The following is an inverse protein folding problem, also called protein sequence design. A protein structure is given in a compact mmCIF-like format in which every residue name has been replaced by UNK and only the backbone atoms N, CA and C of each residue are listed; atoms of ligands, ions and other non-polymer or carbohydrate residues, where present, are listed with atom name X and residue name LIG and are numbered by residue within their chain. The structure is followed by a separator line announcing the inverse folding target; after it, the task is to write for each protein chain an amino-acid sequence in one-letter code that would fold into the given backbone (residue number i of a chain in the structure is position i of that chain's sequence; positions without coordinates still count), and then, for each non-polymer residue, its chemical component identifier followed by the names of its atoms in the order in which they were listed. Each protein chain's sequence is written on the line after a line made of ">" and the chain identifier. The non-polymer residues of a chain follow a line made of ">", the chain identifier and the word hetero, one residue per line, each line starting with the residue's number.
data_IF_472756498847
#
_entry.id   IF_472756498847
#
_cell.length_a   1.000
_cell.length_b   1.000
_cell.length_c   1.000
_cell.angle_alpha   90.00
_cell.angle_beta   90.00
_cell.angle_gamma   90.00
#
_symmetry.space_group_name_H-M   'P 1'
#
loop_
_entity.id
_entity.type
_entity.pdbx_description
1 polymer ?
#
# COMPACT_ATOMS: atom_id res chain seq x y z
N UNK A 1 -34.85 -28.28 -0.70
CA UNK A 1 -33.70 -28.76 -1.24
C UNK A 1 -32.18 -28.65 -1.30
N UNK A 2 -31.91 -27.72 -0.45
CA UNK A 2 -30.47 -27.37 -0.92
C UNK A 2 -29.76 -27.36 0.49
N UNK A 3 -29.63 -28.80 1.18
CA UNK A 3 -28.80 -28.57 2.66
C UNK A 3 -27.29 -29.28 2.91
N UNK A 4 -26.94 -29.51 1.22
CA UNK A 4 -25.84 -30.12 1.16
C UNK A 4 -24.85 -28.22 0.25
N UNK A 5 -23.85 -28.54 1.38
CA UNK A 5 -22.77 -27.31 1.00
C UNK A 5 -21.86 -28.15 -0.32
N UNK A 6 -21.20 -27.61 -1.30
CA UNK A 6 -20.12 -27.77 -2.08
C UNK A 6 -19.18 -27.18 -1.67
N UNK A 7 -17.75 -27.65 -1.74
CA UNK A 7 -16.63 -27.20 -1.81
C UNK A 7 -15.25 -27.49 -2.53
N UNK A 8 -15.07 -26.51 -3.15
CA UNK A 8 -13.95 -26.67 -3.87
C UNK A 8 -12.82 -26.40 -3.24
N UNK A 9 -11.35 -26.99 -4.27
CA UNK A 9 -10.32 -27.15 -3.61
C UNK A 9 -9.25 -27.44 -4.80
N UNK A 10 -8.27 -27.33 -5.02
CA UNK A 10 -7.02 -27.74 -6.36
C UNK A 10 -7.13 -26.27 -7.21
N UNK A 11 -5.66 -25.99 -6.87
CA UNK A 11 -5.24 -25.40 -8.25
C UNK A 11 -5.65 -23.61 -8.15
N UNK A 12 -6.60 -23.41 -7.33
CA UNK A 12 -7.02 -21.99 -7.71
C UNK A 12 -6.90 -20.87 -7.41
N UNK A 13 -6.63 -20.51 -8.10
CA UNK A 13 -6.39 -18.51 -7.76
C UNK A 13 -7.53 -17.76 -8.13
N UNK A 14 -6.96 -16.43 -7.94
CA UNK A 14 -8.23 -15.65 -7.81
C UNK A 14 -8.96 -15.14 -9.48
N UNK A 15 -8.21 -15.70 -10.78
CA UNK A 15 -8.92 -15.81 -12.51
C UNK A 15 -9.88 -17.11 -12.58
N UNK A 16 -9.27 -18.01 -11.74
CA UNK A 16 -10.17 -19.35 -11.50
C UNK A 16 -11.49 -19.09 -10.99
N UNK A 17 -11.37 -18.58 -9.79
CA UNK A 17 -12.43 -18.31 -8.78
C UNK A 17 -13.25 -17.32 -9.89
N UNK A 18 -12.58 -16.15 -10.37
CA UNK A 18 -13.62 -15.22 -11.34
C UNK A 18 -14.60 -15.96 -12.02
N UNK A 19 -13.74 -16.99 -13.21
CA UNK A 19 -14.60 -17.53 -13.87
C UNK A 19 -15.34 -18.49 -13.58
N UNK A 20 -15.41 -19.27 -12.47
CA UNK A 20 -16.09 -20.26 -11.89
C UNK A 20 -17.43 -19.58 -11.23
N UNK A 21 -17.64 -18.15 -10.01
CA UNK A 21 -18.58 -17.51 -10.42
C UNK A 21 -19.51 -16.58 -11.39
N UNK A 22 -18.94 -15.95 -12.22
CA UNK A 22 -18.82 -15.93 -13.67
C UNK A 22 -20.14 -17.08 -14.71
N UNK A 23 -19.70 -18.17 -13.93
CA UNK A 23 -20.24 -19.48 -14.46
C UNK A 23 -21.10 -19.94 -13.83
N UNK A 24 -21.22 -19.17 -12.80
CA UNK A 24 -23.08 -19.62 -11.75
C UNK A 24 -22.55 -20.57 -11.04
N UNK A 25 -21.14 -21.40 -11.16
CA UNK A 25 -21.50 -22.90 -10.40
C UNK A 25 -21.83 -22.88 -8.77
N UNK A 26 -22.60 -24.14 -8.97
CA UNK A 26 -23.30 -23.84 -7.47
C UNK A 26 -21.51 -24.13 -6.30
N UNK A 27 -21.28 -23.92 -5.75
CA UNK A 27 -20.08 -23.77 -4.98
C UNK A 27 -20.50 -23.09 -3.78
N UNK A 28 -20.49 -23.45 -2.56
CA UNK A 28 -20.54 -22.68 -1.47
C UNK A 28 -19.33 -22.62 -0.64
N UNK A 29 -18.22 -22.42 -0.92
CA UNK A 29 -16.87 -22.62 -0.65
C UNK A 29 -15.51 -23.03 -1.51
N UNK A 30 -14.72 -22.17 -0.86
CA UNK A 30 -13.27 -22.31 -2.12
C UNK A 30 -11.95 -22.92 -0.81
N UNK A 31 -11.17 -23.66 -1.39
CA UNK A 31 -9.81 -23.76 -0.36
C UNK A 31 -8.60 -23.49 -1.23
N UNK A 32 -8.39 -22.31 -0.90
CA UNK A 32 -6.91 -21.83 -1.88
C UNK A 32 -5.92 -22.34 -0.95
N UNK A 33 -4.78 -23.14 -1.36
CA UNK A 33 -3.54 -22.84 -1.07
C UNK A 33 -2.46 -22.24 -1.62
N UNK A 34 -1.55 -23.57 -2.18
CA UNK A 34 -0.13 -23.42 -2.64
C UNK A 34 -0.18 -21.82 -3.35
N UNK A 35 -1.08 -21.19 -4.41
CA UNK A 35 -1.00 -20.16 -5.16
C UNK A 35 -1.50 -18.99 -3.96
N UNK A 36 -1.70 -18.79 -3.24
CA UNK A 36 -2.14 -18.06 -2.07
C UNK A 36 -1.18 -17.97 -1.13
N UNK A 37 -0.63 -18.83 -0.60
CA UNK A 37 0.34 -18.94 0.54
C UNK A 37 1.74 -18.64 -0.47
N UNK A 38 1.91 -18.69 -1.27
CA UNK A 38 3.28 -18.28 -1.73
C UNK A 38 3.47 -17.31 -2.86
N UNK A 39 2.19 -16.46 -2.87
CA UNK A 39 1.87 -15.61 -3.95
C UNK A 39 3.05 -16.08 -5.10
N UNK A 40 2.40 -17.01 -5.37
CA UNK A 40 2.91 -18.09 -6.89
C UNK A 40 3.48 -17.15 -8.06
N UNK A 41 2.78 -15.75 -8.60
CA UNK A 41 2.72 -15.46 -9.57
C UNK A 41 4.36 -14.09 -9.28
N UNK A 42 4.15 -13.43 -7.78
CA UNK A 42 4.72 -12.41 -7.25
C UNK A 42 5.34 -12.78 -6.43
N UNK A 43 5.98 -13.74 -5.48
CA UNK A 43 6.63 -14.17 -4.87
C UNK A 43 6.84 -13.87 -3.63
N UNK A 44 7.68 -12.58 -3.96
CA UNK A 44 8.66 -11.54 -3.21
C UNK A 44 7.95 -9.98 -3.34
N UNK A 45 8.04 -9.24 -3.00
CA UNK A 45 7.94 -7.65 -2.25
C UNK A 45 9.02 -7.14 -2.91
N UNK A 46 9.38 -5.87 -3.50
CA UNK A 46 10.40 -5.47 -4.00
C UNK A 46 11.31 -3.79 -2.67
N UNK A 47 10.59 -4.22 -1.68
CA UNK A 47 10.75 -3.56 -0.44
C UNK A 47 12.14 -3.39 0.29
N UNK A 48 12.73 -1.91 0.25
CA UNK A 48 13.80 -1.71 0.29
C UNK A 48 14.05 -0.81 1.61
N UNK A 49 14.89 -1.24 2.54
CA UNK A 49 15.60 -0.10 3.92
C UNK A 49 16.49 0.59 3.33
N UNK A 50 16.48 1.93 3.19
CA UNK A 50 16.98 3.26 3.13
C UNK A 50 17.90 4.26 3.65
N UNK A 51 19.04 4.55 3.70
CA UNK A 51 19.05 5.65 4.52
C UNK A 51 18.79 6.97 4.21
N UNK A 52 18.19 7.89 4.54
CA UNK A 52 17.58 9.34 4.42
C UNK A 52 17.95 10.54 4.82
N UNK A 53 18.63 10.16 5.77
CA UNK A 53 19.42 11.29 6.67
C UNK A 53 20.26 10.74 8.03
N UNK A 54 21.28 11.45 8.23
CA UNK A 54 22.19 10.74 9.12
C UNK A 54 22.82 11.95 10.08
N UNK A 55 23.17 12.28 11.15
CA UNK A 55 23.22 13.48 11.57
C UNK A 55 23.21 14.73 11.45
N UNK A 56 21.58 14.77 11.40
CA UNK A 56 21.20 16.26 10.55
C UNK A 56 21.44 16.45 8.92
N UNK A 57 21.89 15.61 8.30
CA UNK A 57 22.68 15.85 6.77
C UNK A 57 21.67 14.73 5.79
N UNK A 58 20.46 15.35 5.27
CA UNK A 58 20.20 14.69 3.97
C UNK A 58 20.89 13.68 3.17
N UNK A 59 20.33 12.70 2.83
CA UNK A 59 21.39 11.78 2.22
C UNK A 59 20.26 11.28 0.68
N UNK A 60 21.41 11.17 -0.12
CA UNK A 60 20.41 10.40 -1.24
C UNK A 60 21.46 9.93 -2.42
N UNK A 61 20.90 8.51 -2.74
CA UNK A 61 21.58 7.76 -4.05
C UNK A 61 21.42 8.15 -5.56
N UNK A 62 22.55 8.23 -6.18
CA UNK A 62 22.36 8.99 -7.27
C UNK A 62 22.84 8.03 -8.48
N UNK A 63 22.85 6.88 -8.68
CA UNK A 63 23.07 5.86 -9.46
C UNK A 63 21.67 5.87 -9.92
N UNK A 64 21.88 5.29 -11.18
CA UNK A 64 20.91 5.63 -12.56
C UNK A 64 20.09 4.42 -11.92
N UNK A 65 18.78 4.36 -12.27
CA UNK A 65 18.01 3.43 -12.20
C UNK A 65 17.73 3.54 -10.61
N UNK A 66 18.68 3.56 -9.84
CA UNK A 66 18.76 3.38 -7.61
C UNK A 66 17.97 5.14 -7.25
N UNK A 67 17.74 5.92 -7.93
CA UNK A 67 17.54 7.60 -7.53
C UNK A 67 16.58 7.28 -6.18
N UNK A 68 16.71 7.93 -5.48
CA UNK A 68 16.18 8.14 -4.00
C UNK A 68 15.63 9.48 -3.95
N UNK A 69 14.35 9.24 -3.43
CA UNK A 69 13.87 10.90 -2.81
C UNK A 69 14.12 11.17 -1.25
N UNK A 70 15.39 12.19 -0.77
CA UNK A 70 16.08 12.41 0.16
C UNK A 70 15.28 12.66 1.35
N UNK A 71 15.74 12.44 2.66
CA UNK A 71 14.95 13.25 3.76
C UNK A 71 13.65 12.48 4.12
N UNK A 72 13.50 12.87 5.88
CA UNK A 72 12.83 12.41 6.00
C UNK A 72 11.41 12.68 5.46
N UNK A 73 10.54 11.92 5.79
CA UNK A 73 9.00 12.00 4.52
C UNK A 73 7.72 11.51 5.30
N UNK A 74 6.46 12.11 5.45
CA UNK A 74 5.19 11.91 5.41
C UNK A 74 4.24 11.29 3.98
N UNK A 75 3.52 10.89 4.14
CA UNK A 75 2.46 10.43 3.17
C UNK A 75 1.12 11.00 3.71
N UNK A 76 0.61 11.43 3.38
CA UNK A 76 -0.85 12.08 3.03
C UNK A 76 -2.01 11.73 2.07
N UNK A 77 -2.74 11.53 2.58
CA UNK A 77 -4.11 10.61 1.56
C UNK A 77 -4.77 11.45 1.57
N UNK A 78 -5.21 12.06 0.65
CA UNK A 78 -6.53 12.40 -0.23
C UNK A 78 -8.09 12.00 -0.70
N UNK A 79 -9.15 12.79 -0.28
CA UNK A 79 -10.46 12.27 -0.47
C UNK A 79 -10.69 12.95 -1.61
N UNK A 80 -11.69 12.13 -2.64
CA UNK A 80 -12.49 13.32 -3.16
C UNK A 80 -13.80 13.84 -2.68
N UNK A 81 -14.56 14.87 -3.47
CA UNK A 81 -15.87 14.97 -3.06
C UNK A 81 -17.18 14.06 -2.16
N UNK A 82 -16.99 12.90 -2.65
CA UNK A 82 -17.49 11.22 -2.30
C UNK A 82 -16.73 10.30 -1.47
N UNK A 83 -15.82 11.59 -0.99
CA UNK A 83 -15.16 10.91 0.18
C UNK A 83 -14.72 9.62 0.31
N UNK A 84 -13.81 8.77 -1.21
CA UNK A 84 -13.12 7.94 -1.74
C UNK A 84 -11.70 8.18 -1.47
N UNK A 85 -11.03 7.61 -2.37
CA UNK A 85 -9.51 7.69 -1.86
C UNK A 85 -9.19 8.34 -3.22
N UNK A 86 -8.56 9.80 -3.56
CA UNK A 86 -8.39 10.19 -4.87
C UNK A 86 -7.30 10.12 -4.85
N UNK A 87 -5.63 10.65 -4.06
CA UNK A 87 -4.34 10.12 -4.25
C UNK A 87 -3.68 10.63 -2.94
N UNK A 88 -2.44 9.98 -3.16
CA UNK A 88 -1.35 10.16 -1.82
C UNK A 88 -0.22 11.06 -2.53
N UNK A 89 -0.12 12.17 -1.43
CA UNK A 89 1.04 13.08 -1.42
C UNK A 89 2.32 12.66 -0.51
N UNK A 90 3.37 12.38 -1.47
CA UNK A 90 4.62 12.28 -1.04
C UNK A 90 5.46 13.42 -0.31
N UNK A 91 5.62 14.37 0.88
CA UNK A 91 6.34 14.90 1.11
C UNK A 91 7.03 14.70 2.51
N UNK A 92 8.12 15.88 2.23
CA UNK A 92 9.06 15.94 3.51
C UNK A 92 8.11 16.03 5.18
N UNK A 93 8.42 15.18 6.19
CA UNK A 93 7.92 15.29 7.71
C UNK A 93 7.64 16.42 7.77
N UNK A 94 8.63 17.60 7.39
CA UNK A 94 8.03 19.05 7.97
C UNK A 94 6.89 19.84 7.46
N UNK A 95 7.27 19.13 5.82
CA UNK A 95 5.33 20.10 5.29
C UNK A 95 4.45 19.34 5.67
N UNK A 96 3.87 20.45 6.34
CA UNK A 96 2.34 19.53 7.05
C UNK A 96 1.47 20.31 5.33
N UNK A 97 0.60 18.76 5.68
CA UNK A 97 -0.31 19.14 4.64
C UNK A 97 -1.90 18.45 4.99
N UNK A 98 -2.96 19.14 4.12
CA UNK A 98 -4.59 19.24 4.60
C UNK A 98 -5.17 17.81 4.85
N UNK A 99 -4.27 16.81 3.50
CA UNK A 99 -4.66 15.30 3.97
C UNK A 99 -4.39 14.60 4.76
N UNK A 100 -4.99 13.21 5.40
CA UNK A 100 -5.20 12.43 6.15
C UNK A 100 -3.57 11.63 6.06
N UNK A 101 -2.45 11.99 6.83
CA UNK A 101 -1.51 11.81 7.61
C UNK A 101 -0.93 9.98 7.80
N UNK A 102 -0.73 9.04 7.19
CA UNK A 102 -0.39 7.91 6.99
C UNK A 102 0.64 7.26 7.77
N UNK A 103 1.64 7.62 7.94
CA UNK A 103 2.87 7.46 8.72
C UNK A 103 2.29 8.04 10.28
N UNK A 104 2.07 7.20 11.07
CA UNK A 104 1.93 7.41 12.36
C UNK A 104 3.27 6.70 13.16
N UNK A 105 3.50 7.00 14.41
CA UNK A 105 4.50 7.06 15.37
C UNK A 105 3.59 6.08 16.44
N UNK A 106 4.30 4.79 15.60
CA UNK A 106 4.36 3.09 17.02
C UNK A 106 5.11 3.02 18.43
N UNK A 107 6.46 4.21 18.16
CA UNK A 107 7.47 3.92 18.90
C UNK A 107 8.27 5.10 19.15
N UNK A 108 8.55 5.57 20.40
CA UNK A 108 9.68 6.55 20.85
C UNK A 108 10.11 6.01 21.63
N UNK A 109 11.45 6.26 21.92
CA UNK A 109 12.36 6.11 22.90
C UNK A 109 12.82 4.59 23.19
N UNK A 110 12.55 3.53 22.58
CA UNK A 110 12.20 2.13 22.38
C UNK A 110 10.87 1.51 22.67
N UNK A 111 10.15 2.30 23.42
CA UNK A 111 9.14 2.45 24.02
C UNK A 111 7.64 2.24 22.88
N UNK A 112 6.89 1.28 22.61
CA UNK A 112 5.94 1.15 22.06
C UNK A 112 4.71 1.99 22.76
N UNK A 113 3.81 3.11 21.96
CA UNK A 113 3.06 4.14 21.94
C UNK A 113 1.17 3.47 22.31
N UNK A 114 1.51 2.35 21.49
CA UNK A 114 0.07 1.27 21.90
C UNK A 114 0.39 0.19 22.03
N UNK A 115 -0.64 -0.82 22.51
CA UNK A 115 -0.66 -2.06 22.21
C UNK A 115 -0.90 -2.54 21.06
N UNK A 116 -0.57 -4.30 20.54
CA UNK A 116 -0.81 -4.39 19.20
C UNK A 116 -2.11 -4.39 19.44
N UNK A 117 -2.71 -4.22 17.74
CA UNK A 117 -4.45 -4.37 17.66
C UNK A 117 -4.79 -5.67 17.26
N UNK A 118 -5.67 -6.11 17.79
CA UNK A 118 -6.44 -7.41 17.41
C UNK A 118 -6.67 -7.74 15.69
N UNK A 119 -7.09 -8.75 15.78
CA UNK A 119 -7.11 -8.96 14.09
C UNK A 119 -8.70 -9.02 13.82
N UNK A 120 -9.74 -8.77 14.52
CA UNK A 120 -10.39 -8.45 14.28
C UNK A 120 -10.40 -7.15 13.97
N UNK A 121 -9.70 -6.07 14.66
CA UNK A 121 -9.63 -4.66 14.55
C UNK A 121 -8.51 -4.20 13.16
N UNK A 122 -8.05 -4.89 12.89
CA UNK A 122 -6.79 -5.07 11.47
C UNK A 122 -7.95 -5.63 10.60
N UNK A 123 -8.78 -6.54 10.57
CA UNK A 123 -9.99 -6.92 9.75
C UNK A 123 -10.91 -5.75 9.30
N UNK A 124 -11.34 -5.27 10.63
CA UNK A 124 -12.17 -4.34 10.13
C UNK A 124 -11.69 -3.01 9.84
N UNK A 125 -10.54 -2.58 9.88
CA UNK A 125 -9.68 -1.12 9.49
C UNK A 125 -9.97 -1.78 7.71
N UNK A 126 -9.06 -2.84 7.45
CA UNK A 126 -8.77 -3.28 5.90
C UNK A 126 -10.20 -3.22 5.33
N UNK A 127 -11.23 -3.59 5.96
CA UNK A 127 -12.57 -3.58 5.07
C UNK A 127 -13.22 -2.08 5.12
N UNK A 128 -12.71 -1.21 5.97
CA UNK A 128 -13.24 -0.05 5.76
C UNK A 128 -12.23 0.97 5.00
N UNK A 129 -10.97 0.83 4.95
CA UNK A 129 -10.09 1.23 3.87
C UNK A 129 -10.34 0.90 2.67
N UNK A 130 -10.91 -0.33 2.44
CA UNK A 130 -10.63 -0.69 1.31
C UNK A 130 -12.20 -0.98 0.54
N UNK A 131 -12.96 -0.36 1.38
CA UNK A 131 -14.41 0.37 1.12
C UNK A 131 -14.50 1.87 0.63
N UNK A 132 -13.14 2.46 0.78
CA UNK A 132 -13.21 3.58 0.51
C UNK A 132 -12.33 3.99 -0.92
N UNK A 133 -11.47 3.01 -0.99
CA UNK A 133 -10.77 2.87 -2.59
C UNK A 133 -12.18 2.47 -3.38
N UNK A 134 -11.66 3.94 -4.51
CA UNK A 134 -12.62 3.62 -5.83
C UNK A 134 -12.48 2.22 -6.56
N UNK A 135 -13.46 1.67 -6.81
CA UNK A 135 -13.66 0.35 -7.71
C UNK A 135 -12.74 -0.15 -8.48
N UNK A 136 -12.54 1.00 -9.24
CA UNK A 136 -11.38 0.76 -10.79
C UNK A 136 -10.32 0.61 -10.37
N UNK A 137 -9.89 0.92 -9.10
CA UNK A 137 -8.68 0.23 -8.39
C UNK A 137 -8.64 -1.44 -7.07
N UNK A 138 -9.90 -2.28 -7.78
CA UNK A 138 -10.13 -2.79 -7.03
C UNK A 138 -10.08 -4.23 -8.28
N UNK A 139 -10.12 -3.82 -9.39
CA UNK A 139 -9.77 -4.84 -10.79
C UNK A 139 -8.75 -5.55 -10.45
N UNK A 140 -8.93 -6.56 -10.70
CA UNK A 140 -7.89 -8.05 -10.91
C UNK A 140 -7.07 -7.47 -12.10
N UNK A 141 -7.44 -7.16 -12.76
CA UNK A 141 -7.33 -6.38 -14.58
C UNK A 141 -7.28 -5.37 -15.22
N UNK A 142 -6.72 -5.22 -15.60
CA UNK A 142 -6.58 -3.52 -16.62
C UNK A 142 -6.93 -2.39 -15.50
N UNK A 143 -6.47 -2.51 -14.18
CA UNK A 143 -6.37 -1.01 -13.21
C UNK A 143 -5.87 -0.31 -13.47
N UNK A 144 -6.15 1.28 -13.44
CA UNK A 144 -5.03 2.30 -13.17
C UNK A 144 -4.15 1.95 -12.34
N UNK A 145 -3.08 2.66 -12.41
CA UNK A 145 -2.08 3.20 -10.90
C UNK A 145 -2.93 4.14 -10.08
N UNK A 146 -2.75 3.61 -9.09
CA UNK A 146 -3.48 4.77 -7.70
C UNK A 146 -2.38 5.83 -7.74
N UNK A 147 -2.94 7.20 -7.85
CA UNK A 147 -2.12 8.45 -7.98
C UNK A 147 -1.58 8.65 -6.32
N UNK A 148 0.43 8.86 -6.67
CA UNK A 148 0.99 9.34 -5.85
C UNK A 148 1.90 10.14 -6.43
N UNK A 149 1.54 11.71 -5.91
CA UNK A 149 2.55 12.89 -6.04
C UNK A 149 3.41 12.94 -5.47
N UNK A 150 4.59 13.80 -5.81
CA UNK A 150 5.56 14.11 -4.85
C UNK A 150 5.19 16.06 -4.75
N UNK A 151 5.45 16.26 -3.58
CA UNK A 151 5.85 17.66 -3.26
C UNK A 151 6.74 18.63 -4.12
N UNK A 152 6.37 19.59 -4.25
CA UNK A 152 7.31 20.36 -4.89
C UNK A 152 8.82 20.71 -3.26
N UNK A 153 7.97 20.36 -2.40
CA UNK A 153 9.48 20.19 -1.40
C UNK A 153 10.33 19.23 -1.50
N UNK A 154 9.65 18.32 -1.82
CA UNK A 154 10.90 17.16 -1.86
C UNK A 154 11.89 17.42 -3.25
N UNK A 155 10.85 18.07 -4.74
CA UNK A 155 11.71 18.33 -5.73
C UNK A 155 12.65 19.50 -5.58
N UNK A 156 12.53 20.61 -4.37
CA UNK A 156 13.17 21.07 -3.87
C UNK A 156 14.64 20.93 -3.30
N UNK A 157 14.20 19.67 -2.25
CA UNK A 157 15.07 19.40 -1.54
C UNK A 157 16.26 18.30 -2.45
N UNK A 158 15.67 17.68 -3.88
CA UNK A 158 16.56 17.04 -4.23
C UNK A 158 17.60 17.79 -5.12
N UNK A 159 17.41 18.64 -5.47
CA UNK A 159 17.52 20.09 -6.33
C UNK A 159 18.76 20.80 -5.43
N UNK A 160 18.54 21.08 -3.92
CA UNK A 160 19.58 21.41 -3.01
C UNK A 160 20.59 20.07 -3.00
N UNK A 161 20.26 18.93 -2.42
CA UNK A 161 21.49 17.60 -1.99
C UNK A 161 22.13 17.59 -3.27
N UNK A 162 21.33 17.89 -4.28
CA UNK A 162 21.86 17.69 -5.78
C UNK A 162 23.08 18.71 -6.30
N UNK A 163 22.84 20.03 -5.61
CA UNK A 163 23.78 21.04 -5.76
C UNK A 163 25.28 20.81 -4.42
N UNK A 164 24.82 20.47 -3.25
CA UNK A 164 25.62 20.27 -2.33
C UNK A 164 26.52 19.09 -2.64
N UNK A 165 26.57 18.42 -3.42
CA UNK A 165 27.44 17.36 -3.61
C UNK A 165 27.83 17.16 -4.87
N UNK A 166 27.98 18.51 -5.70
CA UNK A 166 28.42 18.67 -6.89
C UNK A 166 29.86 19.12 -6.48
#
# INVERSE_FOLDING_TARGET
>A
LYSVKIFASGNLDEYILEDIIKAGAPIDGFGIGTRLDTSSDVPYLDCAYKLQEYAGKVRRKRSRGKATLPGRKQVYRYYDKDGKMSHDLLTTEDDKQDGRALIEPVMIGGKRLSPPRSLEDIRAYTSSELSLLPDRFKKLKDHPIYPVKISERIEELVKKVDREFR
#
